data_IF_316795250873
#
_entry.id   IF_316795250873
#
_cell.length_a   1.000
_cell.length_b   1.000
_cell.length_c   1.000
_cell.angle_alpha   90.00
_cell.angle_beta   90.00
_cell.angle_gamma   90.00
#
_symmetry.space_group_name_H-M   'P 1'
#
loop_
_entity.id
_entity.type
_entity.pdbx_description
1 polymer ?
#
# COMPACT_ATOMS: atom_id res chain seq x y z
N UNK A 1 -38.15 22.03 -4.77
CA UNK A 1 -38.53 22.17 -6.26
C UNK A 1 -37.27 22.13 -6.91
N UNK A 2 -37.37 20.74 -7.86
CA UNK A 2 -36.27 19.95 -8.77
C UNK A 2 -35.29 20.37 -8.86
N UNK A 3 -33.92 19.86 -7.87
CA UNK A 3 -32.60 19.59 -8.01
C UNK A 3 -32.72 18.38 -9.10
N UNK A 4 -31.55 18.67 -9.87
CA UNK A 4 -31.31 18.18 -11.55
C UNK A 4 -31.48 16.69 -11.34
N UNK A 5 -32.72 15.91 -12.09
CA UNK A 5 -32.32 14.63 -12.13
C UNK A 5 -31.29 14.74 -13.85
N UNK A 6 -30.35 14.72 -13.84
CA UNK A 6 -29.61 14.19 -14.58
C UNK A 6 -27.90 14.42 -14.24
N UNK A 7 -27.32 13.06 -13.93
CA UNK A 7 -25.50 12.86 -13.67
C UNK A 7 -25.66 11.48 -13.18
N UNK A 8 -26.16 10.55 -13.87
CA UNK A 8 -26.20 9.17 -13.58
C UNK A 8 -26.03 8.73 -14.57
N UNK A 9 -24.92 8.33 -15.62
CA UNK A 9 -23.86 7.37 -14.96
C UNK A 9 -22.68 7.60 -15.44
N UNK A 10 -21.85 7.11 -14.34
CA UNK A 10 -20.47 6.93 -15.11
C UNK A 10 -19.19 6.19 -14.02
N UNK A 11 -19.89 5.47 -12.86
CA UNK A 11 -18.95 5.10 -11.91
C UNK A 11 -19.58 3.31 -11.68
N UNK A 12 -19.44 2.56 -12.39
CA UNK A 12 -19.70 1.09 -11.80
C UNK A 12 -19.95 -0.13 -13.11
N UNK A 13 -18.92 0.40 -13.98
CA UNK A 13 -18.47 -1.28 -14.86
C UNK A 13 -17.61 -2.10 -13.86
N UNK A 14 -17.90 -2.78 -13.37
CA UNK A 14 -17.16 -4.18 -12.75
C UNK A 14 -15.58 -4.00 -12.69
N UNK A 15 -14.97 -3.85 -12.27
CA UNK A 15 -13.24 -3.15 -12.39
C UNK A 15 -13.06 -5.13 -12.80
N UNK A 16 -12.31 -5.69 -13.13
CA UNK A 16 -11.89 -7.02 -13.60
C UNK A 16 -10.45 -6.90 -13.05
N UNK A 17 -10.52 -6.52 -11.72
CA UNK A 17 -8.67 -6.51 -11.10
C UNK A 17 -8.20 -7.77 -11.02
N UNK A 18 -7.26 -7.48 -12.48
CA UNK A 18 -6.62 -9.31 -12.49
C UNK A 18 -5.08 -8.50 -11.78
N UNK A 19 -5.06 -9.71 -11.04
CA UNK A 19 -3.54 -10.18 -10.14
C UNK A 19 -2.56 -10.19 -11.26
N UNK A 20 -1.44 -9.37 -11.04
CA UNK A 20 -0.12 -9.66 -12.13
C UNK A 20 0.18 -8.85 -13.41
N UNK A 21 -1.12 -7.99 -13.84
CA UNK A 21 -0.22 -7.00 -14.81
C UNK A 21 -0.39 -5.70 -14.71
N UNK A 22 0.85 -4.96 -15.16
CA UNK A 22 0.97 -3.07 -15.26
C UNK A 22 -0.54 -2.67 -15.67
N UNK A 23 -1.36 -3.02 -16.15
CA UNK A 23 -2.56 -2.88 -17.05
C UNK A 23 -3.20 -1.96 -16.15
N UNK A 24 -3.49 -0.59 -16.40
CA UNK A 24 -4.40 0.33 -15.51
C UNK A 24 -5.83 0.33 -16.13
N UNK A 25 -6.94 -0.04 -15.52
CA UNK A 25 -8.25 0.00 -16.29
C UNK A 25 -8.51 1.67 -16.66
N UNK A 26 -9.60 1.77 -16.81
CA UNK A 26 -10.08 3.15 -17.54
C UNK A 26 -10.59 3.53 -15.60
N UNK A 27 -11.26 3.03 -14.51
CA UNK A 27 -11.60 3.49 -13.32
C UNK A 27 -10.19 3.93 -13.20
N UNK A 28 -9.51 3.21 -12.60
CA UNK A 28 -8.32 3.10 -11.86
C UNK A 28 -7.29 4.48 -12.18
N UNK A 29 -7.34 4.43 -13.88
CA UNK A 29 -6.69 6.11 -14.32
C UNK A 29 -7.43 6.88 -13.95
N UNK A 30 -8.64 7.59 -14.16
CA UNK A 30 -9.20 8.42 -13.75
C UNK A 30 -9.07 8.48 -12.30
N UNK A 31 -9.46 8.08 -11.38
CA UNK A 31 -8.82 8.06 -9.89
C UNK A 31 -7.23 8.06 -9.95
N UNK A 32 -6.59 7.41 -9.98
CA UNK A 32 -5.35 7.68 -10.37
C UNK A 32 -4.70 9.11 -10.29
N UNK A 33 -5.34 9.92 -11.33
CA UNK A 33 -4.83 11.28 -11.74
C UNK A 33 -5.94 12.10 -11.34
N UNK A 34 -7.40 11.78 -10.63
CA UNK A 34 -8.05 12.76 -9.28
C UNK A 34 -7.06 12.89 -8.55
N UNK A 35 -6.65 11.78 -8.22
CA UNK A 35 -5.86 12.05 -6.51
C UNK A 35 -4.33 12.84 -6.59
N UNK A 36 -4.51 12.34 -8.00
CA UNK A 36 -2.81 13.61 -8.28
C UNK A 36 -2.93 15.10 -8.47
N UNK A 37 -4.32 15.20 -9.52
CA UNK A 37 -4.44 16.42 -9.29
C UNK A 37 -5.05 17.63 -8.10
N UNK A 38 -6.07 16.93 -7.31
CA UNK A 38 -7.06 17.03 -6.09
C UNK A 38 -7.96 17.07 -6.76
N UNK A 39 -8.40 16.52 -7.91
CA UNK A 39 -9.96 16.61 -8.25
C UNK A 39 -10.99 16.08 -7.45
N UNK A 40 -12.10 16.40 -7.71
CA UNK A 40 -13.08 15.51 -7.15
C UNK A 40 -13.54 13.79 -8.12
N UNK A 41 -13.58 12.79 -7.52
CA UNK A 41 -12.93 11.68 -8.16
C UNK A 41 -14.92 10.74 -7.83
N UNK A 42 -15.52 11.44 -6.94
CA UNK A 42 -16.83 10.54 -6.17
C UNK A 42 -17.83 11.92 -6.17
N UNK A 43 -19.21 11.29 -5.72
CA UNK A 43 -20.25 12.30 -5.17
C UNK A 43 -19.80 11.87 -3.81
N UNK A 44 -20.42 12.86 -2.94
CA UNK A 44 -20.44 12.89 -1.81
C UNK A 44 -21.50 12.02 -1.66
N UNK A 45 -21.08 10.75 -0.11
CA UNK A 45 -21.89 9.70 0.61
C UNK A 45 -21.46 9.03 1.93
N UNK A 46 -22.27 8.39 2.29
CA UNK A 46 -22.24 7.80 3.73
C UNK A 46 -21.40 6.63 3.86
N UNK A 47 -20.51 6.83 4.42
CA UNK A 47 -19.69 5.12 3.91
C UNK A 47 -20.44 4.28 5.26
N UNK A 48 -20.19 2.72 4.69
CA UNK A 48 -20.64 2.07 5.93
C UNK A 48 -20.10 2.39 7.41
N UNK A 49 -18.83 2.79 7.90
CA UNK A 49 -18.28 3.13 8.81
C UNK A 49 -19.16 4.43 9.27
N UNK A 50 -20.15 4.96 8.77
CA UNK A 50 -20.95 6.09 9.05
C UNK A 50 -20.10 7.59 8.87
N UNK A 51 -19.06 7.52 8.48
CA UNK A 51 -18.19 8.46 7.86
C UNK A 51 -18.89 9.40 6.74
N UNK A 52 -18.86 10.98 6.76
CA UNK A 52 -19.04 11.66 5.47
C UNK A 52 -17.99 11.47 4.59
N UNK A 53 -17.99 10.89 3.09
CA UNK A 53 -17.26 11.09 2.52
C UNK A 53 -17.19 12.10 1.16
N UNK A 54 -16.10 12.96 1.12
CA UNK A 54 -15.54 13.84 0.30
C UNK A 54 -15.95 13.66 -1.03
N UNK A 55 -16.10 14.44 -2.13
CA UNK A 55 -15.30 14.11 -3.33
C UNK A 55 -14.33 13.95 -4.10
N UNK A 56 -13.37 13.87 -2.73
CA UNK A 56 -11.91 13.64 -3.29
C UNK A 56 -11.85 12.22 -2.65
N UNK A 57 -12.59 11.51 -2.01
CA UNK A 57 -12.28 10.33 -1.77
C UNK A 57 -11.29 9.92 -0.89
N UNK A 58 -10.95 10.48 0.06
CA UNK A 58 -9.80 10.19 0.75
C UNK A 58 -9.55 9.45 1.88
N UNK A 59 -10.92 9.54 2.34
CA UNK A 59 -11.88 8.71 3.08
C UNK A 59 -11.34 6.56 2.89
N UNK A 60 -11.75 6.74 1.46
CA UNK A 60 -11.54 5.10 1.32
C UNK A 60 -10.21 4.53 1.65
N UNK A 61 -8.98 5.80 1.70
CA UNK A 61 -7.46 5.24 1.42
C UNK A 61 -7.21 4.85 3.22
N UNK A 62 -7.60 5.10 3.97
CA UNK A 62 -7.95 5.24 5.66
C UNK A 62 -9.10 4.73 6.26
N UNK A 63 -9.85 4.11 5.89
CA UNK A 63 -11.00 3.50 6.62
C UNK A 63 -10.79 2.09 7.32
N UNK A 64 -11.24 1.97 8.67
CA UNK A 64 -11.06 0.47 8.72
C UNK A 64 -11.80 -0.81 8.54
N UNK A 65 -13.12 -0.21 8.21
CA UNK A 65 -14.44 -1.57 7.55
C UNK A 65 -14.10 -1.31 6.61
N UNK A 66 -13.59 -0.77 5.99
CA UNK A 66 -12.83 -1.28 4.03
C UNK A 66 -11.84 -2.06 4.11
N UNK A 67 -12.78 -4.21 3.66
CA UNK A 67 -11.57 -5.27 3.12
C UNK A 67 -10.31 -4.61 2.15
N UNK A 68 -10.28 -3.07 1.46
CA UNK A 68 -9.85 -3.05 0.34
C UNK A 68 -8.58 -2.16 0.90
N UNK A 69 -8.40 -1.97 2.33
CA UNK A 69 -6.88 -1.68 2.82
C UNK A 69 -6.26 -2.88 2.83
N UNK A 70 -6.84 -4.09 3.50
CA UNK A 70 -6.44 -5.08 3.91
C UNK A 70 -5.77 -5.98 2.14
N UNK A 71 -6.88 -5.88 1.06
CA UNK A 71 -6.37 -5.91 -0.12
C UNK A 71 -5.12 -5.28 -0.80
N UNK A 72 -5.09 -4.02 -0.68
CA UNK A 72 -4.26 -3.10 -1.22
C UNK A 72 -2.30 -3.86 -0.05
N UNK A 73 -2.56 -4.02 1.19
CA UNK A 73 -1.75 -4.20 2.03
C UNK A 73 -1.32 -5.85 2.03
N UNK A 74 -1.85 -6.64 1.83
CA UNK A 74 -1.83 -7.84 1.46
C UNK A 74 -1.16 -8.62 -0.37
N UNK A 75 -1.74 -7.78 -1.29
CA UNK A 75 -0.82 -7.76 -2.46
C UNK A 75 0.45 -6.55 -2.79
N UNK A 76 0.47 -5.66 -2.26
CA UNK A 76 1.87 -5.49 -1.75
C UNK A 76 2.72 -6.11 -1.41
N UNK A 77 2.09 -6.32 -0.03
CA UNK A 77 3.39 -7.68 0.60
C UNK A 77 3.60 -8.70 -0.20
N UNK A 78 2.92 -9.66 -1.06
CA UNK A 78 2.71 -10.62 -1.59
C UNK A 78 4.10 -9.92 -3.10
N UNK A 79 4.02 -8.67 -3.77
CA UNK A 79 4.67 -8.42 -4.35
C UNK A 79 6.37 -7.87 -4.22
N UNK A 80 6.21 -7.89 -2.42
CA UNK A 80 7.49 -7.99 -2.21
C UNK A 80 8.11 -9.27 -2.31
N UNK A 81 6.88 -9.94 -1.45
CA UNK A 81 7.85 -11.44 -1.33
C UNK A 81 8.18 -12.23 -2.87
N UNK A 82 7.68 -12.21 -4.20
CA UNK A 82 7.62 -12.07 -5.42
C UNK A 82 9.37 -11.71 -5.79
N UNK A 83 9.43 -10.58 -5.27
CA UNK A 83 10.70 -9.97 -5.51
C UNK A 83 12.11 -10.42 -4.52
N UNK A 84 11.62 -10.98 -3.40
CA UNK A 84 12.45 -12.22 -2.81
C UNK A 84 12.95 -12.99 -3.35
N UNK A 85 11.71 -14.12 -3.68
CA UNK A 85 12.12 -15.28 -4.59
C UNK A 85 12.69 -14.72 -6.21
N UNK A 86 12.51 -13.46 -6.59
CA UNK A 86 13.46 -13.53 -8.02
C UNK A 86 14.85 -13.01 -7.70
N UNK A 87 15.16 -12.52 -6.31
CA UNK A 87 16.02 -12.30 -5.28
C UNK A 87 17.11 -13.57 -5.08
N UNK A 88 16.58 -15.07 -5.57
CA UNK A 88 16.76 -16.02 -4.99
C UNK A 88 17.12 -16.14 -3.16
N UNK A 89 16.23 -15.72 -2.29
CA UNK A 89 15.93 -15.11 -1.05
C UNK A 89 14.66 -16.07 -0.87
N UNK A 90 14.79 -17.04 -0.31
CA UNK A 90 13.33 -17.77 -0.15
C UNK A 90 12.68 -16.92 1.43
N UNK A 91 11.64 -16.21 1.35
CA UNK A 91 10.82 -15.79 2.07
C UNK A 91 9.98 -16.70 2.43
N UNK A 92 9.37 -16.42 4.28
CA UNK A 92 8.10 -16.88 4.94
C UNK A 92 6.87 -15.98 5.03
N UNK A 93 5.72 -16.17 4.79
CA UNK A 93 5.21 -14.70 4.96
C UNK A 93 4.30 -15.14 6.36
N UNK A 94 4.30 -14.18 7.08
CA UNK A 94 3.65 -14.03 8.42
C UNK A 94 3.87 -15.32 9.22
N UNK A 95 5.42 -15.03 9.45
CA UNK A 95 5.89 -16.24 10.09
C UNK A 95 5.26 -15.86 11.55
N UNK A 96 5.30 -16.92 12.46
CA UNK A 96 4.83 -17.11 13.75
C UNK A 96 6.21 -17.73 14.46
N UNK A 97 6.40 -16.76 16.05
CA UNK A 97 7.17 -17.77 17.01
C UNK A 97 8.39 -16.49 16.63
N UNK A 98 8.39 -15.96 15.85
CA UNK A 98 9.80 -15.26 16.02
C UNK A 98 10.22 -14.02 16.69
N UNK A 99 9.27 -13.91 18.11
CA UNK A 99 9.18 -13.23 19.42
C UNK A 99 9.06 -14.05 20.23
N UNK A 100 9.91 -14.14 21.36
CA UNK A 100 9.71 -14.96 22.73
C UNK A 100 7.78 -14.07 23.61
N UNK A 101 8.16 -13.33 23.47
CA UNK A 101 6.87 -12.40 24.24
C UNK A 101 5.95 -11.79 22.80
N UNK A 102 4.46 -12.29 22.97
CA UNK A 102 3.48 -11.87 22.57
C UNK A 102 2.66 -12.55 21.26
N UNK A 103 1.79 -11.56 20.15
CA UNK A 103 1.22 -12.19 19.27
C UNK A 103 1.88 -11.31 18.12
N UNK A 104 2.78 -10.27 18.27
CA UNK A 104 3.26 -9.94 17.00
C UNK A 104 3.81 -10.58 16.19
N UNK A 105 3.32 -10.17 14.95
CA UNK A 105 3.68 -11.07 14.02
C UNK A 105 4.24 -10.47 12.38
N UNK A 106 5.17 -9.94 12.16
CA UNK A 106 5.62 -9.36 11.29
C UNK A 106 5.15 -9.89 9.86
N UNK A 107 4.95 -9.36 8.95
CA UNK A 107 4.77 -9.75 7.55
C UNK A 107 5.50 -10.50 6.73
N UNK A 108 6.35 -10.70 6.90
CA UNK A 108 7.38 -12.09 6.52
C UNK A 108 8.89 -11.83 7.04
N UNK A 109 9.80 -13.12 6.48
CA UNK A 109 10.61 -13.60 7.08
C UNK A 109 11.60 -14.06 6.33
N UNK A 110 12.81 -13.80 5.61
CA UNK A 110 13.95 -14.11 5.09
C UNK A 110 14.43 -15.61 5.70
N UNK A 111 14.55 -17.07 5.14
CA UNK A 111 15.08 -17.62 5.61
C UNK A 111 16.62 -17.64 5.66
N UNK A 112 17.44 -17.31 4.35
CA UNK A 112 18.25 -16.88 4.36
C UNK A 112 18.82 -16.10 5.02
N UNK A 113 19.95 -15.91 5.68
CA UNK A 113 20.49 -14.14 5.83
C UNK A 113 20.58 -13.07 4.66
N UNK A 114 20.13 -11.96 5.32
CA UNK A 114 20.23 -10.77 4.34
C UNK A 114 21.44 -10.28 4.56
N UNK A 115 21.99 -9.89 6.00
CA UNK A 115 23.52 -9.13 5.97
C UNK A 115 23.78 -9.97 7.55
N UNK A 116 24.93 -9.80 7.70
CA UNK A 116 25.61 -9.93 8.83
C UNK A 116 25.50 -11.26 9.82
N UNK A 117 24.94 -12.75 8.94
CA UNK A 117 24.55 -13.51 9.67
C UNK A 117 23.43 -13.41 9.68
N UNK A 118 22.53 -12.32 9.54
CA UNK A 118 21.04 -12.14 10.32
C UNK A 118 20.18 -11.87 9.16
N UNK A 119 19.12 -12.94 9.36
CA UNK A 119 18.03 -12.94 8.72
C UNK A 119 16.85 -11.42 8.78
N UNK A 120 16.42 -11.48 7.38
CA UNK A 120 15.35 -10.29 7.60
C UNK A 120 14.51 -10.55 8.25
N UNK A 121 13.59 -10.11 8.90
CA UNK A 121 12.13 -9.70 9.09
C UNK A 121 11.20 -8.25 8.59
N UNK A 122 10.48 -8.39 8.06
CA UNK A 122 9.22 -6.78 7.19
C UNK A 122 7.95 -6.64 7.61
N UNK A 123 7.72 -5.63 7.88
CA UNK A 123 6.49 -5.00 7.75
C UNK A 123 5.86 -4.23 6.98
N UNK A 124 4.74 -3.95 5.94
CA UNK A 124 5.05 -3.44 5.05
C UNK A 124 3.60 -2.72 5.25
N UNK A 125 3.50 -0.88 5.34
CA UNK A 125 2.13 -0.23 5.21
C UNK A 125 2.18 1.13 5.01
N UNK A 126 0.72 1.38 4.57
CA UNK A 126 0.79 2.44 3.91
C UNK A 126 0.09 3.49 4.30
N UNK A 127 0.52 4.70 5.19
CA UNK A 127 0.17 5.71 6.03
C UNK A 127 -0.48 6.39 4.92
N UNK A 128 -1.65 6.95 5.34
CA UNK A 128 -2.71 8.38 4.16
C UNK A 128 -1.55 9.57 4.15
N UNK A 129 -1.02 9.76 2.81
CA UNK A 129 -0.31 11.33 3.14
C UNK A 129 -1.57 12.35 3.47
N UNK A 130 -2.75 12.09 3.14
CA UNK A 130 -3.53 13.46 3.77
C UNK A 130 -4.50 12.88 4.71
N UNK A 131 -4.16 12.11 5.48
CA UNK A 131 -4.64 11.53 6.90
C UNK A 131 -4.21 13.15 7.97
N UNK A 132 -5.18 13.26 8.53
CA UNK A 132 -5.11 14.24 9.43
C UNK A 132 -4.14 14.90 10.46
N UNK A 133 -4.20 13.51 11.05
CA UNK A 133 -2.69 13.32 12.28
C UNK A 133 -1.36 13.49 11.41
N UNK A 134 -1.24 13.72 10.09
CA UNK A 134 -0.20 13.41 9.11
C UNK A 134 0.21 14.48 7.81
N UNK A 135 -1.10 15.25 8.09
CA UNK A 135 -1.33 16.35 7.08
C UNK A 135 -0.29 17.63 7.56
N UNK A 136 0.11 17.53 8.46
CA UNK A 136 1.43 19.12 9.31
C UNK A 136 2.60 18.71 8.58
N UNK A 137 2.94 17.47 8.46
CA UNK A 137 3.97 16.85 8.43
C UNK A 137 4.43 16.54 6.68
N UNK A 138 3.38 15.69 5.97
CA UNK A 138 3.01 15.69 4.84
C UNK A 138 3.19 16.65 3.54
N UNK A 139 2.91 17.84 4.38
CA UNK A 139 2.65 19.25 3.41
C UNK A 139 4.22 19.94 3.02
N UNK A 140 5.00 19.70 4.60
CA UNK A 140 6.38 20.34 4.27
C UNK A 140 7.28 18.70 3.83
N UNK A 141 7.57 18.04 4.26
CA UNK A 141 8.30 16.88 3.72
C UNK A 141 7.83 15.74 2.82
N UNK A 142 8.17 15.36 2.13
CA UNK A 142 7.29 13.88 1.05
C UNK A 142 7.94 12.83 1.62
N UNK A 143 6.93 11.90 2.21
CA UNK A 143 7.39 10.85 2.98
C UNK A 143 7.59 11.12 4.82
N UNK A 144 7.08 12.15 5.31
CA UNK A 144 6.75 12.15 6.30
C UNK A 144 6.34 11.04 7.52
N UNK A 145 5.28 11.20 6.63
CA UNK A 145 4.14 10.07 6.89
C UNK A 145 4.81 8.60 7.27
N UNK A 146 5.45 7.90 5.73
CA UNK A 146 6.02 7.29 6.11
C UNK A 146 7.56 7.05 7.07
N UNK A 147 7.94 7.66 7.13
CA UNK A 147 8.84 7.92 8.45
C UNK A 147 8.61 8.01 9.99
N UNK A 148 7.44 8.28 9.70
CA UNK A 148 6.50 8.36 11.17
C UNK A 148 6.22 6.82 11.62
N UNK A 149 5.62 6.09 10.65
CA UNK A 149 5.51 5.31 10.54
C UNK A 149 6.56 3.76 10.25
N UNK A 150 7.30 4.38 10.16
CA UNK A 150 8.99 3.41 10.55
C UNK A 150 9.39 3.17 11.62
N UNK A 151 8.94 4.48 12.39
CA UNK A 151 9.67 4.90 13.64
C UNK A 151 8.85 3.83 14.40
N UNK A 152 7.37 4.16 14.28
CA UNK A 152 6.36 3.42 15.27
C UNK A 152 6.89 1.91 15.17
N UNK A 153 6.94 1.15 13.87
CA UNK A 153 7.20 -0.30 13.59
C UNK A 153 8.69 -0.66 13.85
N UNK A 154 9.74 0.49 14.06
CA UNK A 154 10.73 0.09 15.05
C UNK A 154 10.67 -0.14 16.19
N UNK A 155 10.11 0.85 16.87
CA UNK A 155 9.77 0.55 18.11
C UNK A 155 8.90 -0.63 18.37
N UNK A 156 8.12 -0.88 17.82
CA UNK A 156 7.12 -2.10 17.84
C UNK A 156 7.91 -3.66 17.95
N UNK A 157 9.08 -3.75 17.07
CA UNK A 157 9.66 -4.71 16.86
C UNK A 157 11.10 -4.95 17.27
N UNK A 158 11.12 -3.92 18.49
CA UNK A 158 12.61 -3.86 18.85
C UNK A 158 13.42 -5.08 19.34
N UNK A 159 12.20 -6.05 19.95
CA UNK A 159 13.20 -7.07 20.31
C UNK A 159 13.64 -7.69 19.05
N UNK A 160 13.25 -8.01 18.06
CA UNK A 160 14.08 -8.87 17.24
C UNK A 160 15.36 -8.17 16.59
N UNK A 161 15.80 -6.88 17.13
CA UNK A 161 16.73 -6.49 16.70
C UNK A 161 17.85 -7.50 17.28
N UNK A 162 17.96 -7.83 18.36
CA UNK A 162 18.96 -8.76 19.09
C UNK A 162 19.66 -10.04 18.17
N UNK A 163 18.16 -10.78 17.53
CA UNK A 163 18.48 -12.02 16.77
C UNK A 163 18.69 -11.61 15.00
N UNK A 164 17.96 -10.61 14.42
CA UNK A 164 17.18 -10.54 13.52
C UNK A 164 17.43 -8.78 13.27
N UNK A 165 17.43 -8.29 11.81
CA UNK A 165 17.42 -7.70 10.94
C UNK A 165 15.64 -7.24 10.54
N UNK A 166 15.61 -6.10 11.61
CA UNK A 166 14.09 -5.92 11.33
C UNK A 166 13.90 -4.61 9.99
N UNK A 167 12.94 -4.40 9.29
CA UNK A 167 12.80 -3.91 7.84
C UNK A 167 11.39 -3.01 7.93
N UNK A 168 10.94 -2.06 8.59
CA UNK A 168 9.95 -1.40 8.09
C UNK A 168 9.54 -0.88 6.70
N UNK A 169 8.65 -1.79 5.95
CA UNK A 169 8.30 -0.91 4.53
C UNK A 169 7.72 -0.09 4.15
N UNK A 170 8.13 1.10 4.71
CA UNK A 170 6.47 2.40 4.76
C UNK A 170 6.65 3.15 3.60
N UNK A 171 5.38 3.08 3.15
CA UNK A 171 5.16 3.81 1.64
C UNK A 171 3.64 4.65 2.00
N UNK A 172 3.96 6.05 1.54
CA UNK A 172 2.74 6.23 1.48
C UNK A 172 1.95 6.31 0.44
N UNK A 173 0.72 6.51 0.51
CA UNK A 173 -0.61 6.51 0.02
C UNK A 173 -0.13 7.40 -1.58
N UNK A 174 0.06 7.87 -1.67
CA UNK A 174 0.56 9.03 -2.90
C UNK A 174 1.73 8.39 -3.76
N UNK A 175 2.78 7.67 -2.74
CA UNK A 175 4.02 7.06 -3.65
C UNK A 175 4.97 7.17 -2.34
N UNK A 176 5.59 8.49 -2.11
CA UNK A 176 6.70 9.01 -1.18
C UNK A 176 6.74 7.70 -0.13
N UNK A 177 8.27 7.54 0.60
CA UNK A 177 8.65 6.69 1.44
C UNK A 177 9.76 7.22 1.99
N UNK A 178 10.16 6.63 3.39
CA UNK A 178 11.37 7.22 3.82
C UNK A 178 12.67 6.47 3.45
N UNK A 179 13.53 6.92 3.94
CA UNK A 179 14.93 6.94 3.59
C UNK A 179 15.14 4.96 3.89
N UNK A 180 15.26 4.85 4.74
CA UNK A 180 15.43 3.42 5.17
C UNK A 180 14.05 2.30 4.15
N UNK A 181 13.36 2.75 3.99
CA UNK A 181 12.93 1.63 2.77
C UNK A 181 13.16 2.01 1.46
N UNK A 182 13.50 3.22 1.13
CA UNK A 182 14.25 3.77 -0.14
C UNK A 182 15.39 2.91 -0.31
N UNK A 183 16.75 2.84 0.88
CA UNK A 183 17.32 1.97 0.40
C UNK A 183 17.59 0.66 0.03
N UNK A 184 16.49 -0.24 1.38
CA UNK A 184 16.03 -1.42 1.52
C UNK A 184 15.83 -2.36 -0.14
N UNK A 185 14.82 -1.23 -0.40
CA UNK A 185 14.23 -1.02 -2.26
C UNK A 185 15.22 -1.43 -3.13
N UNK A 186 16.00 -0.10 -2.88
CA UNK A 186 17.34 -0.31 -4.59
C UNK A 186 18.30 -1.68 -3.85
N UNK A 187 18.81 -1.81 -2.16
CA UNK A 187 19.34 -3.01 -2.32
C UNK A 187 18.55 -4.59 -2.97
N UNK A 188 17.62 -4.73 -2.88
CA UNK A 188 16.65 -5.70 -3.13
C UNK A 188 16.60 -5.45 -4.47
N UNK A 189 16.43 -4.24 -5.12
CA UNK A 189 16.38 -4.45 -6.97
C UNK A 189 17.63 -4.79 -7.27
N UNK A 190 18.63 -4.40 -6.56
CA UNK A 190 20.15 -4.91 -7.28
C UNK A 190 20.11 -6.50 -6.89
N UNK A 191 20.02 -6.59 -5.97
CA UNK A 191 20.31 -8.74 -5.98
C UNK A 191 19.55 -9.00 -6.68
N UNK A 192 18.21 -8.52 -7.48
CA UNK A 192 17.62 -9.05 -8.28
C UNK A 192 18.18 -9.39 -9.86
N UNK A 193 18.74 -7.88 -9.96
CA UNK A 193 19.85 -7.65 -10.80
C UNK A 193 21.00 -8.79 -11.15
N UNK A 194 21.36 -8.77 -10.24
CA UNK A 194 22.47 -9.71 -10.09
C UNK A 194 22.08 -11.29 -10.08
N UNK A 195 21.23 -11.53 -9.89
CA UNK A 195 20.41 -12.75 -9.96
C UNK A 195 19.95 -13.21 -11.60
N UNK A 196 19.68 -11.96 -12.41
CA UNK A 196 18.92 -12.28 -13.50
C UNK A 196 19.61 -11.85 -15.00
N UNK A 197 20.78 -10.90 -14.75
CA UNK A 197 21.47 -10.23 -15.35
C UNK A 197 20.72 -9.55 -16.08
N UNK A 198 20.29 -8.77 -16.06
CA UNK A 198 18.82 -7.95 -16.20
C UNK A 198 19.82 -6.49 -15.50
N UNK A 199 19.57 -5.15 -16.22
CA UNK A 199 19.92 -4.03 -15.55
C UNK A 199 18.40 -3.35 -15.41
N UNK A 200 17.56 -3.62 -16.33
CA UNK A 200 16.15 -3.07 -16.21
C UNK A 200 15.67 -3.52 -15.46
N UNK A 201 15.36 -4.82 -14.57
CA UNK A 201 14.82 -5.38 -13.52
C UNK A 201 14.62 -4.46 -12.45
N UNK A 202 15.39 -3.14 -12.16
CA UNK A 202 15.41 -2.16 -11.09
C UNK A 202 13.99 -1.12 -11.33
N UNK A 203 13.90 -0.91 -12.58
CA UNK A 203 13.13 -0.27 -13.56
C UNK A 203 11.48 -0.79 -13.45
N UNK A 204 11.65 -1.87 -13.51
CA UNK A 204 10.36 -2.74 -13.52
C UNK A 204 9.91 -3.05 -12.65
N UNK A 205 10.32 -3.17 -11.36
CA UNK A 205 9.93 -3.60 -10.29
C UNK A 205 9.67 -2.09 -9.34
N UNK A 206 10.54 -0.77 -9.64
CA UNK A 206 9.79 0.30 -9.46
C UNK A 206 8.71 0.51 -9.83
N UNK A 207 8.22 0.49 -11.23
CA UNK A 207 7.38 0.61 -12.00
C UNK A 207 6.00 -0.33 -11.25
N UNK A 208 6.24 -1.60 -11.35
CA UNK A 208 5.39 -2.40 -10.26
C UNK A 208 5.04 -1.89 -9.16
N UNK A 209 5.58 -1.36 -8.37
CA UNK A 209 5.45 -1.25 -7.09
C UNK A 209 4.13 0.48 -7.28
N UNK A 210 4.99 1.18 -8.15
CA UNK A 210 3.72 2.25 -8.17
C UNK A 210 3.14 2.11 -8.89
N UNK A 211 2.58 1.22 -9.66
CA UNK A 211 1.19 0.90 -10.56
C UNK A 211 0.40 -0.16 -9.87
N UNK A 212 0.99 -0.83 -8.81
CA UNK A 212 0.33 -1.76 -7.89
C UNK A 212 -0.26 -0.43 -6.74
N UNK A 213 0.54 0.49 -6.45
CA UNK A 213 0.00 1.08 -4.83
C UNK A 213 -1.69 1.91 -5.67
N UNK A 214 -1.15 2.42 -7.23
CA UNK A 214 -1.98 3.29 -7.25
C UNK A 214 -3.59 2.72 -8.19
N UNK A 215 -3.58 0.54 -8.67
CA UNK A 215 -4.35 0.36 -8.23
C UNK A 215 -4.79 -0.07 -7.39
N UNK A 216 -4.29 -0.25 -6.29
CA UNK A 216 -5.22 -0.68 -5.30
C UNK A 216 -5.52 0.33 -4.30
N UNK A 217 -4.85 1.51 -4.48
CA UNK A 217 -5.73 3.06 -4.28
C UNK A 217 -7.05 3.23 -4.63
N UNK A 218 -7.24 3.18 -5.87
CA UNK A 218 -8.15 2.73 -6.63
C UNK A 218 -9.54 2.16 -6.49
N UNK A 219 -8.66 0.75 -6.03
CA UNK A 219 -9.76 0.01 -5.42
C UNK A 219 -10.55 0.32 -4.26
N UNK A 220 -8.68 0.54 -3.00
CA UNK A 220 -10.16 1.11 -1.91
C UNK A 220 -11.26 2.34 -1.85
N UNK A 221 -10.70 3.41 -2.89
CA UNK A 221 -12.13 4.44 -2.90
C UNK A 221 -13.81 4.00 -3.76
N UNK A 222 -13.13 3.09 -4.97
CA UNK A 222 -13.98 2.44 -5.70
C UNK A 222 -15.16 1.55 -4.93
N UNK A 223 -14.44 0.68 -4.02
CA UNK A 223 -15.33 -0.52 -3.43
C UNK A 223 -15.81 0.36 -2.51
N UNK A 224 -15.28 1.24 -1.30
CA UNK A 224 -16.32 2.18 -0.74
C UNK A 224 -17.88 2.67 -1.00
N UNK A 225 -17.21 2.81 -2.37
CA UNK A 225 -18.85 3.79 -3.21
C UNK A 225 -19.54 2.79 -3.94
N UNK A 226 -19.00 1.58 -4.37
CA UNK A 226 -19.78 0.50 -4.77
C UNK A 226 -20.83 -0.16 -3.72
N UNK A 227 -20.48 -0.47 -2.59
CA UNK A 227 -21.24 -0.81 -1.40
C UNK A 227 -22.65 0.07 -0.87
N UNK A 228 -21.56 1.78 -0.88
CA UNK A 228 -22.92 2.17 -0.88
C UNK A 228 -24.32 2.00 -1.85
N UNK A 229 -23.83 2.72 -2.67
CA UNK A 229 -24.82 2.30 -3.68
C UNK A 229 -25.67 0.94 -3.90
N UNK A 230 -25.48 0.18 -3.19
CA UNK A 230 -25.75 -1.71 -2.90
C UNK A 230 -26.39 -1.20 -2.18
N UNK A 231 -26.38 -1.02 -1.06
CA UNK A 231 -27.22 -0.55 -0.02
C UNK A 231 -28.19 0.36 0.35
N UNK A 232 -28.27 1.15 -0.64
CA UNK A 232 -29.51 2.51 -1.38
C UNK A 232 -30.19 2.13 -2.25
N UNK A 233 -29.64 0.61 -3.29
CA UNK A 233 -31.09 -0.18 -4.08
C UNK A 233 -31.76 -0.99 -4.19
N UNK A 234 -31.59 -1.07 -2.15
CA UNK A 234 -32.95 -1.66 -1.72
C UNK A 234 -33.76 -0.98 -0.75
#
# INVERSE_FOLDING_TARGET
MRASKTLIPIIARKSNFSVGGTRLDDSCVRVSLGLRLGLPILTEYVCLCGANVEPLGYHGLSCRLGPDRQARHSTMNDFLVRCFQRANIPPIKEPTGLMEEGSLRPDGYTISPWAQGRSLAWDVTFPHTMAERYINLTSQEAGAAALRAADFKNSKYAALAESKIFQPVCIETFGPTDAQTQSFLNELCSRIVEVSGDPLNKSYVKQSFSILLQKYNSFCILDGALKYLSVRSV
#
